data_IF_178492915292
#
_entry.id   IF_178492915292
#
_cell.length_a   1.000
_cell.length_b   1.000
_cell.length_c   1.000
_cell.angle_alpha   90.00
_cell.angle_beta   90.00
_cell.angle_gamma   90.00
#
_symmetry.space_group_name_H-M   'P 1'
#
loop_
_entity.id
_entity.type
_entity.pdbx_description
1 polymer ?
#
# COMPACT_ATOMS: atom_id res chain seq x y z
N UNK A 1 -29.84 -4.66 0.53
CA UNK A 1 -28.28 -5.07 0.93
C UNK A 1 -27.67 -6.77 1.95
N UNK A 2 -26.85 -7.37 1.29
CA UNK A 2 -26.82 -8.89 2.18
C UNK A 2 -25.34 -8.39 3.57
N UNK A 3 -26.10 -8.20 4.90
CA UNK A 3 -25.19 -7.42 5.66
C UNK A 3 -23.44 -7.89 5.69
N UNK A 4 -22.88 -9.41 4.83
CA UNK A 4 -22.12 -9.68 5.38
C UNK A 4 -21.22 -9.19 3.96
N UNK A 5 -21.94 -8.60 2.95
CA UNK A 5 -21.05 -8.34 2.36
C UNK A 5 -20.56 -6.76 2.17
N UNK A 6 -20.96 -6.06 3.58
CA UNK A 6 -21.09 -4.79 4.20
C UNK A 6 -20.11 -4.66 5.57
N UNK A 7 -19.94 -5.45 6.17
CA UNK A 7 -19.27 -5.67 7.37
C UNK A 7 -17.76 -6.16 6.63
N UNK A 8 -17.05 -5.58 7.54
CA UNK A 8 -15.30 -5.41 7.63
C UNK A 8 -15.09 -5.90 8.91
N UNK A 9 -14.13 -6.58 8.62
CA UNK A 9 -13.74 -7.29 9.79
C UNK A 9 -11.84 -7.41 9.94
N UNK A 10 -11.59 -6.87 10.98
CA UNK A 10 -10.00 -6.95 11.46
C UNK A 10 -9.38 -5.49 10.31
N UNK A 11 -7.91 -5.98 11.10
CA UNK A 11 -6.94 -5.07 9.84
C UNK A 11 -7.17 -5.46 8.18
N UNK A 12 -7.61 -6.99 7.89
CA UNK A 12 -7.49 -6.53 6.35
C UNK A 12 -9.06 -6.42 6.14
N UNK A 13 -10.29 -6.46 6.50
CA UNK A 13 -11.25 -5.94 6.45
C UNK A 13 -10.81 -4.26 6.56
N UNK A 14 -10.24 -3.66 7.16
CA UNK A 14 -9.95 -1.81 6.80
C UNK A 14 -9.02 -1.82 5.62
N UNK A 15 -8.38 -2.55 5.38
CA UNK A 15 -7.47 -2.88 3.83
C UNK A 15 -8.51 -2.78 2.83
N UNK A 16 -9.28 -3.93 2.78
CA UNK A 16 -10.31 -4.14 1.86
C UNK A 16 -11.24 -3.26 1.91
N UNK A 17 -11.94 -2.60 3.12
CA UNK A 17 -12.82 -1.09 2.87
C UNK A 17 -12.09 -0.10 1.76
N UNK A 18 -10.93 0.50 2.72
CA UNK A 18 -10.30 1.48 1.80
C UNK A 18 -10.03 1.35 0.66
N UNK A 19 -9.90 0.47 0.06
CA UNK A 19 -9.18 -0.18 -1.21
C UNK A 19 -10.64 0.28 -1.66
N UNK A 20 -11.15 -0.53 -1.82
CA UNK A 20 -12.79 -0.12 -2.24
C UNK A 20 -13.25 0.94 -2.74
N UNK A 21 -13.52 1.96 -1.76
CA UNK A 21 -13.62 3.66 -1.45
C UNK A 21 -12.57 3.91 -2.58
N UNK A 22 -11.47 3.90 -2.29
CA UNK A 22 -10.94 4.31 -3.02
C UNK A 22 -10.41 4.43 -4.75
N UNK A 23 -10.78 2.84 -4.61
CA UNK A 23 -10.74 2.42 -5.79
C UNK A 23 -12.12 2.85 -6.71
N UNK A 24 -13.72 3.26 -5.55
CA UNK A 24 -14.37 3.88 -6.32
C UNK A 24 -14.32 5.45 -6.97
N UNK A 25 -13.54 6.01 -5.96
CA UNK A 25 -13.61 7.59 -6.16
C UNK A 25 -12.18 7.75 -7.59
N UNK A 26 -11.85 6.64 -7.69
CA UNK A 26 -10.64 6.72 -8.88
C UNK A 26 -11.47 6.17 -10.07
N UNK A 27 -11.87 5.15 -9.86
CA UNK A 27 -12.48 5.13 -11.60
C UNK A 27 -13.71 6.00 -11.55
N UNK A 28 -14.26 6.87 -10.65
CA UNK A 28 -15.68 7.66 -11.32
C UNK A 28 -14.58 9.14 -11.81
N UNK A 29 -13.43 9.15 -11.58
CA UNK A 29 -12.68 10.35 -11.88
C UNK A 29 -12.55 9.96 -13.43
N UNK A 30 -12.02 8.76 -13.41
CA UNK A 30 -11.79 8.54 -14.67
C UNK A 30 -12.85 8.15 -15.86
N UNK A 31 -13.81 7.79 -14.97
CA UNK A 31 -15.45 7.72 -15.96
C UNK A 31 -15.89 9.50 -16.53
N UNK A 32 -15.33 10.76 -15.42
CA UNK A 32 -15.74 11.87 -15.55
C UNK A 32 -14.93 12.55 -16.75
N UNK A 33 -13.47 12.02 -16.29
CA UNK A 33 -12.42 12.87 -17.09
C UNK A 33 -11.56 12.10 -18.15
N UNK A 34 -11.96 10.97 -18.41
CA UNK A 34 -11.42 10.19 -19.25
C UNK A 34 -9.96 9.93 -18.73
N UNK A 35 -8.92 9.42 -19.52
CA UNK A 35 -7.36 9.10 -19.47
C UNK A 35 -6.52 11.05 -19.37
N UNK A 36 -6.91 11.19 -18.28
CA UNK A 36 -6.21 12.11 -17.84
C UNK A 36 -5.49 12.32 -16.37
N UNK A 37 -4.30 12.89 -16.20
CA UNK A 37 -3.90 12.87 -14.77
C UNK A 37 -4.04 13.18 -14.24
N UNK A 38 -4.46 12.22 -12.72
CA UNK A 38 -5.09 12.70 -11.72
C UNK A 38 -4.60 12.37 -10.12
N UNK A 39 -4.60 13.49 -9.42
CA UNK A 39 -3.80 13.65 -7.98
C UNK A 39 -4.87 13.34 -6.97
N UNK A 40 -4.73 12.45 -5.86
CA UNK A 40 -5.60 12.82 -4.78
C UNK A 40 -4.72 14.34 -3.57
N UNK A 41 -5.67 15.60 -4.13
CA UNK A 41 -4.43 16.16 -3.37
C UNK A 41 -4.04 16.16 -1.66
N UNK A 42 -5.30 15.88 -0.75
CA UNK A 42 -4.59 15.78 0.45
C UNK A 42 -5.59 13.93 0.97
N UNK A 43 -4.55 13.83 2.00
CA UNK A 43 -5.26 12.56 2.35
C UNK A 43 -4.42 12.19 3.84
N UNK A 44 -5.59 11.77 5.15
CA UNK A 44 -4.07 11.41 6.20
C UNK A 44 -5.35 10.89 7.32
N UNK A 45 -4.59 10.49 8.38
CA UNK A 45 -5.39 10.07 9.39
C UNK A 45 -4.89 11.37 10.67
N UNK A 46 -5.90 11.53 11.62
CA UNK A 46 -5.18 12.06 13.06
C UNK A 46 -4.74 11.62 14.37
N UNK A 47 -3.18 11.97 14.02
CA UNK A 47 -2.87 11.05 15.20
C UNK A 47 -3.23 11.19 16.62
N UNK A 48 -3.88 12.03 17.29
CA UNK A 48 -5.03 12.50 18.29
C UNK A 48 -5.88 11.09 17.87
N UNK A 49 -5.94 9.82 17.56
CA UNK A 49 -6.46 8.86 17.79
C UNK A 49 -7.30 8.15 18.61
N UNK A 50 -8.13 7.84 19.31
CA UNK A 50 -8.16 7.35 20.63
C UNK A 50 -7.97 8.72 21.82
N UNK A 51 -8.53 9.16 21.77
CA UNK A 51 -8.49 10.21 22.76
C UNK A 51 -6.94 10.65 22.83
N UNK A 52 -6.25 10.83 22.36
CA UNK A 52 -4.59 11.21 22.16
C UNK A 52 -3.71 10.33 23.49
N UNK A 53 -4.16 8.76 23.39
CA UNK A 53 -3.53 7.95 24.41
C UNK A 53 -2.36 7.50 23.47
N UNK A 54 -1.99 7.50 22.20
CA UNK A 54 -0.34 7.34 22.17
C UNK A 54 0.36 8.28 22.29
N UNK A 55 -0.10 9.88 22.87
CA UNK A 55 0.89 11.04 23.04
C UNK A 55 1.60 10.67 24.58
N UNK A 56 0.96 10.13 25.24
CA UNK A 56 1.06 9.85 26.83
C UNK A 56 2.03 8.12 27.01
N UNK A 57 1.25 7.05 26.18
CA UNK A 57 1.86 5.70 25.95
C UNK A 57 3.22 5.35 25.20
N UNK A 58 3.05 6.38 23.98
CA UNK A 58 4.43 6.01 23.18
C UNK A 58 3.64 4.75 21.70
N UNK A 59 2.84 4.63 22.02
CA UNK A 59 2.27 3.07 21.46
C UNK A 59 1.34 3.87 20.17
N UNK A 60 1.84 3.71 19.31
CA UNK A 60 1.00 4.19 17.75
C UNK A 60 0.44 2.91 16.95
N UNK A 61 0.05 1.77 17.55
CA UNK A 61 -0.47 1.06 16.84
C UNK A 61 -1.39 1.28 15.95
N UNK A 62 -2.73 1.85 16.62
CA UNK A 62 -4.17 2.18 15.80
C UNK A 62 -3.42 3.29 14.59
N UNK A 63 -2.63 4.30 14.99
CA UNK A 63 -2.58 5.00 13.66
C UNK A 63 -1.42 4.68 12.84
N UNK A 64 -0.96 3.46 12.87
CA UNK A 64 0.11 2.78 12.11
C UNK A 64 -0.66 1.92 11.46
N UNK A 65 -1.49 1.56 11.96
CA UNK A 65 -2.64 0.45 10.92
C UNK A 65 -3.83 0.83 10.32
N UNK A 66 -4.41 2.22 10.52
CA UNK A 66 -5.21 3.35 9.97
C UNK A 66 -3.77 3.89 8.49
N UNK A 67 -2.78 4.58 8.97
CA UNK A 67 -2.71 4.82 7.98
C UNK A 67 -2.05 3.71 6.81
N UNK A 68 -1.63 2.56 7.21
CA UNK A 68 -1.31 1.46 6.27
C UNK A 68 -2.88 0.91 5.57
N UNK A 69 -3.79 1.17 6.05
CA UNK A 69 -5.43 0.45 5.80
C UNK A 69 -5.49 1.25 4.28
N UNK A 70 -5.28 2.92 4.72
CA UNK A 70 -5.29 4.19 3.94
C UNK A 70 -4.21 3.97 2.58
N UNK A 71 -3.37 4.04 2.82
CA UNK A 71 -1.91 3.75 2.03
C UNK A 71 -2.04 2.92 0.45
N UNK A 72 -2.43 1.37 1.56
CA UNK A 72 -2.77 0.23 0.55
C UNK A 72 -3.57 0.45 0.02
N UNK A 73 -4.45 1.50 0.15
CA UNK A 73 -5.83 1.35 -0.52
C UNK A 73 -5.39 2.20 -2.02
N UNK A 74 -4.73 3.34 -1.64
CA UNK A 74 -3.88 4.32 -2.88
C UNK A 74 -3.05 3.57 -3.76
N UNK A 75 -2.27 2.69 -3.08
CA UNK A 75 -1.00 1.60 -4.20
C UNK A 75 -1.81 0.93 -4.79
N UNK A 76 -2.37 0.47 -4.52
CA UNK A 76 -3.82 -0.77 -5.21
C UNK A 76 -4.50 0.24 -5.93
N UNK A 77 -4.63 1.37 -5.93
CA UNK A 77 -5.67 2.25 -6.96
C UNK A 77 -4.70 2.85 -7.87
N UNK A 78 -3.40 2.71 -7.78
CA UNK A 78 -2.68 3.37 -8.82
C UNK A 78 -2.36 4.98 -8.77
N UNK A 79 -3.10 5.69 -7.90
CA UNK A 79 -3.40 7.24 -7.91
C UNK A 79 -1.98 7.94 -7.00
N UNK A 80 -1.48 9.14 -7.73
CA UNK A 80 -0.66 9.65 -6.89
C UNK A 80 -1.64 10.59 -6.06
N UNK A 81 -0.69 10.42 -4.85
CA UNK A 81 -1.40 11.58 -3.36
C UNK A 81 -0.34 12.46 -2.48
N UNK A 82 -0.80 13.14 -1.97
CA UNK A 82 -0.08 13.71 -1.22
C UNK A 82 -0.60 13.62 0.51
N UNK A 83 0.37 13.54 1.37
CA UNK A 83 0.02 13.45 2.52
C UNK A 83 -0.41 14.92 3.57
N UNK A 84 -1.44 14.73 3.74
CA UNK A 84 -1.99 15.96 4.84
C UNK A 84 -1.27 15.32 6.79
N UNK A 85 -0.10 15.81 6.90
CA UNK A 85 0.76 17.05 6.46
C UNK A 85 1.81 16.54 7.32
N UNK A 86 2.82 17.62 6.32
CA UNK A 86 4.32 17.85 6.86
C UNK A 86 4.33 18.81 7.67
N UNK A 87 4.08 18.96 8.92
CA UNK A 87 4.70 20.24 9.64
C UNK A 87 5.36 20.29 10.60
N UNK A 88 6.43 21.19 10.39
CA UNK A 88 7.53 21.01 11.07
C UNK A 88 7.51 21.51 12.59
N UNK A 89 6.40 22.18 12.89
CA UNK A 89 6.13 22.71 13.94
C UNK A 89 5.14 22.14 15.04
N UNK A 90 4.74 20.94 14.28
CA UNK A 90 3.28 20.25 15.01
C UNK A 90 4.40 19.90 16.82
N UNK A 91 3.66 19.82 17.39
CA UNK A 91 4.07 19.06 18.56
C UNK A 91 2.51 18.20 19.13
N UNK A 92 2.67 17.13 19.72
CA UNK A 92 1.75 16.43 20.82
C UNK A 92 0.52 16.85 21.28
N UNK A 93 0.77 18.06 21.72
CA UNK A 93 0.01 19.08 22.65
C UNK A 93 -0.90 19.84 21.56
N UNK A 94 -0.63 20.60 21.59
CA UNK A 94 -1.15 21.80 20.49
C UNK A 94 -0.99 21.26 19.11
N UNK A 95 -0.79 20.72 18.31
CA UNK A 95 -1.09 19.56 17.18
C UNK A 95 -0.51 20.90 16.15
N UNK A 96 -0.95 21.25 15.56
CA UNK A 96 -0.05 21.65 13.99
C UNK A 96 0.00 22.78 13.79
N UNK A 97 -1.02 24.15 15.62
CA UNK A 97 -1.27 25.14 15.79
C UNK A 97 -2.19 25.30 14.65
N UNK A 98 -3.20 24.78 14.00
CA UNK A 98 -4.33 25.13 12.91
C UNK A 98 -5.48 24.60 13.81
N UNK A 99 -6.47 24.44 14.19
CA UNK A 99 -8.07 24.67 14.77
C UNK A 99 -7.70 23.53 15.76
N UNK A 100 -6.98 23.36 15.79
CA UNK A 100 -6.38 21.99 16.99
C UNK A 100 -6.04 20.77 16.12
N UNK A 101 -5.69 20.61 14.74
CA UNK A 101 -5.66 19.72 13.70
C UNK A 101 -3.97 18.89 14.65
N UNK A 102 -4.04 17.83 14.42
CA UNK A 102 -2.77 16.77 14.37
C UNK A 102 -2.46 15.82 13.48
N UNK A 103 -2.48 15.90 12.19
CA UNK A 103 -2.18 15.22 11.14
C UNK A 103 -1.10 14.94 10.59
N UNK A 104 0.19 16.25 11.20
CA UNK A 104 1.21 15.68 11.14
C UNK A 104 1.76 14.39 10.97
N UNK A 105 2.98 14.18 10.42
CA UNK A 105 3.68 12.35 10.49
C UNK A 105 4.61 12.76 11.27
N UNK A 106 5.02 14.07 11.45
CA UNK A 106 6.30 15.15 11.85
C UNK A 106 5.98 15.73 13.40
N UNK A 107 6.85 15.54 14.78
CA UNK A 107 6.49 16.07 16.06
C UNK A 107 7.70 16.48 16.60
N UNK A 108 7.76 17.65 16.69
CA UNK A 108 8.99 18.47 17.32
C UNK A 108 9.34 17.49 18.91
N UNK A 109 8.43 17.22 19.73
CA UNK A 109 8.91 16.27 21.08
C UNK A 109 9.70 15.28 20.50
N UNK A 110 9.72 14.72 19.33
CA UNK A 110 11.10 13.65 18.96
C UNK A 110 11.91 14.13 17.96
N UNK A 111 12.51 15.28 17.89
CA UNK A 111 13.49 15.49 16.89
C UNK A 111 14.05 15.75 17.45
N UNK A 112 15.22 15.56 17.41
CA UNK A 112 16.86 16.01 17.51
C UNK A 112 17.26 17.47 17.13
N UNK A 113 17.82 18.35 17.81
CA UNK A 113 18.43 19.61 17.57
C UNK A 113 19.23 19.54 16.19
N UNK A 114 19.16 20.67 15.71
CA UNK A 114 20.05 20.64 14.55
C UNK A 114 21.42 20.35 14.45
N UNK A 115 22.01 20.97 15.47
CA UNK A 115 23.72 20.23 15.89
C UNK A 115 23.68 18.69 15.91
N UNK A 116 22.92 18.41 15.91
CA UNK A 116 22.92 16.89 15.98
C UNK A 116 22.54 16.07 15.31
N UNK A 117 21.85 16.44 14.25
CA UNK A 117 21.89 16.33 12.43
C UNK A 117 22.52 15.80 12.09
N UNK A 118 22.59 14.83 11.12
CA UNK A 118 23.94 14.08 9.97
C UNK A 118 23.20 14.20 8.95
N UNK A 119 23.51 15.03 7.79
CA UNK A 119 22.81 15.63 6.89
C UNK A 119 22.79 14.41 5.70
N UNK A 120 23.44 13.04 5.84
CA UNK A 120 23.49 12.23 4.87
C UNK A 120 21.96 11.64 4.61
N UNK A 121 21.48 11.30 3.76
CA UNK A 121 20.25 10.64 2.76
C UNK A 121 19.80 9.84 3.65
N UNK A 122 20.62 8.81 3.82
CA UNK A 122 20.75 7.44 4.92
C UNK A 122 21.06 7.92 5.90
N UNK A 123 21.05 8.71 6.97
CA UNK A 123 21.17 9.35 8.24
C UNK A 123 19.82 8.60 9.15
N UNK A 124 19.65 7.93 10.00
CA UNK A 124 18.76 7.91 10.70
C UNK A 124 18.30 9.04 11.89
N UNK A 125 19.07 9.53 11.55
CA UNK A 125 19.03 11.19 12.35
C UNK A 125 18.24 12.16 11.78
N UNK A 126 18.11 12.27 10.28
CA UNK A 126 17.06 12.34 9.81
C UNK A 126 15.47 12.07 9.57
N UNK A 127 15.19 10.72 10.17
CA UNK A 127 14.04 10.12 10.66
C UNK A 127 13.32 10.75 12.35
N UNK A 128 14.19 11.07 12.94
CA UNK A 128 13.63 12.02 14.31
C UNK A 128 12.42 12.98 14.34
N UNK A 129 11.84 12.82 15.08
CA UNK A 129 9.99 13.83 14.60
C UNK A 129 9.40 13.03 13.92
N UNK A 130 10.00 12.00 13.43
CA UNK A 130 9.15 11.11 12.65
C UNK A 130 8.12 10.10 13.44
N UNK A 131 6.86 9.97 13.35
CA UNK A 131 5.93 9.07 13.44
C UNK A 131 5.67 8.47 12.91
N UNK A 132 5.43 7.04 13.20
CA UNK A 132 4.63 5.81 12.14
C UNK A 132 5.31 5.77 10.66
N UNK A 133 6.57 6.07 10.74
CA UNK A 133 7.96 6.23 9.65
C UNK A 133 7.62 4.95 8.47
N UNK A 134 7.39 3.67 9.32
CA UNK A 134 7.14 2.50 8.80
C UNK A 134 5.86 2.08 7.98
N UNK A 135 4.49 3.38 8.38
CA UNK A 135 3.70 3.07 7.65
C UNK A 135 3.48 3.99 6.39
N UNK A 136 4.04 5.11 6.87
CA UNK A 136 4.31 6.22 6.04
C UNK A 136 5.46 6.18 4.67
N UNK A 137 6.71 5.52 5.26
CA UNK A 137 7.54 5.80 4.26
C UNK A 137 7.61 4.65 3.76
N UNK A 138 7.07 4.16 2.30
CA UNK A 138 6.76 2.91 1.47
C UNK A 138 7.51 3.10 0.04
N UNK A 139 8.12 1.72 -0.28
CA UNK A 139 8.67 1.82 -1.98
C UNK A 139 7.39 2.11 -2.70
N UNK A 140 7.76 2.59 -4.16
CA UNK A 140 6.83 3.33 -5.40
C UNK A 140 7.61 3.07 -6.33
N UNK A 141 6.83 2.78 -7.26
CA UNK A 141 7.33 2.98 -8.68
C UNK A 141 7.62 4.43 -9.37
N UNK A 142 8.98 5.08 -8.89
CA UNK A 142 9.19 6.37 -8.97
C UNK A 142 9.14 6.92 -10.16
N UNK A 143 9.82 6.00 -11.64
CA UNK A 143 9.69 6.21 -13.16
C UNK A 143 9.22 4.50 -13.24
N UNK A 144 8.00 4.26 -14.31
CA UNK A 144 8.17 3.15 -14.52
C UNK A 144 8.62 3.35 -16.14
N UNK A 145 9.62 2.11 -16.69
CA UNK A 145 9.56 1.89 -18.55
C UNK A 145 8.04 1.05 -19.31
N UNK A 146 7.03 2.06 -18.90
CA UNK A 146 5.72 1.36 -19.33
C UNK A 146 4.56 2.17 -18.45
N UNK A 147 3.51 1.28 -18.37
CA UNK A 147 1.97 1.41 -17.54
C UNK A 147 2.11 0.53 -16.41
N UNK A 148 1.96 1.46 -15.26
CA UNK A 148 1.33 0.62 -14.65
C UNK A 148 0.22 -0.21 -14.30
N UNK A 149 0.32 -1.40 -13.74
CA UNK A 149 -0.70 -2.26 -13.82
C UNK A 149 -1.06 -2.78 -12.77
N UNK A 150 -0.16 -2.78 -11.76
CA UNK A 150 -0.77 -3.35 -10.72
C UNK A 150 0.44 -2.73 -9.39
N UNK A 151 0.19 -2.50 -7.98
CA UNK A 151 1.85 -2.41 -7.21
C UNK A 151 0.85 -2.66 -5.94
N UNK A 152 1.18 -4.01 -5.05
CA UNK A 152 0.93 -4.42 -3.67
C UNK A 152 2.18 -4.39 -2.91
N UNK A 153 2.00 -3.53 -2.14
CA UNK A 153 3.36 -3.97 -0.65
C UNK A 153 2.57 -4.72 0.68
N UNK A 154 3.78 -5.03 1.24
CA UNK A 154 3.06 -5.54 2.84
C UNK A 154 4.13 -4.79 3.85
N UNK A 155 3.89 -3.68 4.49
CA UNK A 155 4.99 -3.01 5.33
C UNK A 155 5.01 -4.14 6.77
N UNK A 156 4.50 -5.49 6.58
CA UNK A 156 5.06 -6.29 7.89
C UNK A 156 6.03 -7.06 7.15
N UNK A 157 6.14 -6.92 6.25
CA UNK A 157 6.89 -8.19 5.40
C UNK A 157 8.73 -7.22 5.07
N UNK A 158 8.04 -6.19 4.04
CA UNK A 158 8.90 -5.24 3.48
C UNK A 158 8.55 -5.90 2.01
N UNK A 159 7.79 -6.82 1.76
CA UNK A 159 7.33 -7.24 0.49
C UNK A 159 6.39 -6.50 -0.54
N UNK A 160 7.06 -6.29 -1.85
CA UNK A 160 5.98 -6.01 -2.71
C UNK A 160 6.32 -6.26 -4.17
N UNK A 161 4.80 -6.46 -4.87
CA UNK A 161 4.77 -6.75 -5.98
C UNK A 161 4.38 -5.46 -7.10
N UNK A 162 5.05 -5.47 -8.15
CA UNK A 162 4.78 -4.85 -9.03
C UNK A 162 4.74 -5.31 -10.62
N UNK A 163 3.52 -4.44 -11.61
CA UNK A 163 3.60 -5.16 -12.62
C UNK A 163 3.19 -3.70 -13.66
N UNK A 164 3.91 -3.91 -14.47
CA UNK A 164 3.75 -2.71 -15.61
C UNK A 164 4.23 -3.74 -17.04
N UNK A 165 3.39 -2.85 -18.07
CA UNK A 165 3.08 -3.38 -19.60
C UNK A 165 4.06 -2.00 -20.35
N UNK A 166 4.69 -2.42 -21.31
CA UNK A 166 5.34 -2.13 -22.36
C UNK A 166 3.61 -1.13 -23.51
N UNK A 167 4.14 -0.15 -23.58
CA UNK A 167 2.56 0.24 -24.21
C UNK A 167 2.75 -0.44 -25.79
N UNK A 168 1.53 -0.81 -26.21
CA UNK A 168 1.23 -1.16 -26.84
C UNK A 168 1.12 -0.22 -28.33
N UNK A 169 1.40 -0.52 -30.28
CA UNK A 169 1.38 -0.25 -31.11
C UNK A 169 0.12 0.45 -31.34
N UNK A 170 0.03 1.41 -31.37
CA UNK A 170 -1.51 2.16 -32.36
C UNK A 170 -1.94 1.76 -33.79
N UNK A 171 -2.39 0.52 -33.51
CA UNK A 171 -3.26 -0.13 -34.66
C UNK A 171 -4.79 0.12 -34.32
N UNK A 172 -5.34 -0.11 -35.72
CA UNK A 172 -7.00 0.08 -35.50
C UNK A 172 -7.86 -1.49 -34.78
N UNK A 173 -6.92 -2.40 -34.92
CA UNK A 173 -7.08 -3.31 -33.42
C UNK A 173 -7.19 -2.54 -31.64
N UNK A 174 -5.84 -2.22 -31.63
CA UNK A 174 -5.13 -1.91 -30.62
C UNK A 174 -6.16 -0.67 -30.07
N UNK A 175 -6.98 0.29 -31.03
CA UNK A 175 -7.52 1.17 -30.55
C UNK A 175 -8.83 0.62 -30.01
N UNK A 176 -9.78 -0.10 -30.71
CA UNK A 176 -10.86 -0.56 -30.38
C UNK A 176 -10.55 -1.42 -29.07
N UNK A 177 -9.25 -1.99 -28.80
CA UNK A 177 -9.67 -2.59 -27.62
C UNK A 177 -9.12 -1.63 -26.13
N UNK A 178 -8.45 -0.67 -26.80
CA UNK A 178 -8.55 0.54 -25.56
C UNK A 178 -9.60 1.50 -25.49
N UNK A 179 -10.22 1.52 -26.68
CA UNK A 179 -11.83 1.97 -26.14
C UNK A 179 -12.82 1.29 -25.02
N UNK A 180 -12.89 0.22 -25.57
CA UNK A 180 -13.31 -0.63 -24.64
C UNK A 180 -12.30 -0.68 -23.07
N UNK A 181 -10.98 -0.80 -23.05
CA UNK A 181 -10.82 -0.62 -21.83
C UNK A 181 -10.94 0.65 -21.10
N UNK A 182 -10.85 1.63 -21.90
CA UNK A 182 -11.27 3.08 -21.71
C UNK A 182 -12.81 3.50 -20.64
N UNK A 183 -14.12 2.44 -21.70
CA UNK A 183 -15.18 2.22 -21.10
C UNK A 183 -15.61 1.96 -19.90
N UNK A 184 -13.96 0.76 -19.39
CA UNK A 184 -14.73 0.32 -18.52
C UNK A 184 -13.95 0.85 -16.52
N UNK A 185 -13.26 1.74 -17.66
CA UNK A 185 -12.67 2.69 -16.25
C UNK A 185 -11.91 2.11 -15.11
N UNK A 186 -11.30 1.34 -15.37
CA UNK A 186 -10.51 0.62 -14.55
C UNK A 186 -8.95 0.54 -14.23
N UNK A 187 -8.48 0.46 -12.73
CA UNK A 187 -7.64 1.25 -12.38
C UNK A 187 -6.67 -0.37 -12.44
N UNK A 188 -7.48 -1.52 -13.08
CA UNK A 188 -6.30 -2.59 -13.40
C UNK A 188 -6.34 -3.22 -14.96
N UNK A 189 -6.92 -2.28 -15.96
CA UNK A 189 -6.68 -2.51 -17.05
C UNK A 189 -7.00 -1.16 -17.70
N UNK A 190 -5.81 -0.13 -17.22
CA UNK A 190 -5.73 0.92 -18.45
C UNK A 190 -5.66 0.42 -19.78
N UNK A 191 -5.93 1.90 -20.57
CA UNK A 191 -5.49 2.03 -21.98
C UNK A 191 -3.76 1.28 -22.12
N UNK A 192 -3.52 0.93 -23.40
CA UNK A 192 -2.47 0.77 -23.43
C UNK A 192 -1.37 1.13 -25.14
N UNK A 193 -2.00 1.75 -25.41
CA UNK A 193 -1.97 2.92 -26.96
C UNK A 193 -2.14 4.22 -26.48
N UNK A 194 -1.32 4.89 -27.48
CA UNK A 194 -1.22 6.33 -27.71
C UNK A 194 -0.13 7.04 -26.96
N UNK A 195 0.20 6.38 -26.31
CA UNK A 195 1.45 7.24 -25.38
C UNK A 195 2.71 6.85 -26.02
N UNK A 196 3.67 7.82 -25.90
CA UNK A 196 5.28 7.97 -26.62
C UNK A 196 5.98 6.48 -26.50
N UNK A 197 6.36 6.44 -27.25
CA UNK A 197 7.57 5.45 -27.19
C UNK A 197 8.59 5.22 -26.21
N UNK A 198 8.97 4.29 -25.56
CA UNK A 198 9.93 4.10 -24.44
C UNK A 198 11.27 4.67 -25.01
N UNK A 199 11.83 5.69 -23.68
CA UNK A 199 12.92 6.24 -24.42
C UNK A 199 14.16 5.70 -23.22
N UNK A 200 13.63 4.62 -22.31
CA UNK A 200 14.36 3.63 -21.43
C UNK A 200 14.07 2.24 -21.08
N UNK A 201 14.79 1.44 -21.04
CA UNK A 201 14.08 -0.31 -20.87
C UNK A 201 13.98 -0.14 -19.31
N UNK A 202 14.62 1.03 -18.22
CA UNK A 202 15.07 1.15 -16.74
C UNK A 202 13.77 1.89 -15.97
N UNK A 203 13.02 0.97 -15.44
CA UNK A 203 12.00 1.19 -14.24
C UNK A 203 12.47 1.65 -12.95
N UNK A 204 12.92 2.52 -12.34
CA UNK A 204 13.08 3.17 -11.21
C UNK A 204 12.27 3.32 -9.62
N UNK A 205 12.15 2.57 -8.76
CA UNK A 205 11.51 2.46 -7.56
C UNK A 205 12.30 3.02 -6.48
N UNK A 206 11.51 3.62 -5.97
CA UNK A 206 12.17 4.07 -4.29
C UNK A 206 11.68 2.63 -3.28
N UNK A 207 12.95 2.51 -2.96
CA UNK A 207 13.20 1.27 -1.82
C UNK A 207 13.93 2.19 -0.50
N UNK A 208 13.39 2.41 0.30
CA UNK A 208 13.76 3.56 1.42
C UNK A 208 14.40 2.15 2.21
N UNK A 209 15.77 3.19 2.59
CA UNK A 209 17.27 2.65 3.36
C UNK A 209 16.66 2.09 4.63
N UNK A 210 15.55 2.57 5.28
CA UNK A 210 15.01 2.29 6.35
C UNK A 210 14.38 0.37 6.23
N UNK A 211 14.27 0.55 5.01
CA UNK A 211 13.77 -1.35 4.42
C UNK A 211 14.97 -1.76 4.12
N UNK A 212 15.93 -1.72 3.33
CA UNK A 212 17.21 -2.13 3.19
C UNK A 212 18.27 -2.09 3.65
N UNK A 213 18.73 -1.38 4.42
CA UNK A 213 19.64 -1.11 5.26
C UNK A 213 20.22 -2.53 6.13
N UNK A 214 21.52 -2.78 5.70
CA UNK A 214 21.89 -4.25 6.55
C UNK A 214 20.89 -5.26 5.87
N UNK A 215 20.62 -5.38 4.52
CA UNK A 215 20.06 -6.73 4.63
C UNK A 215 19.69 -6.80 3.20
N UNK A 216 20.10 -8.14 2.46
CA UNK A 216 20.03 -8.38 0.80
C UNK A 216 18.32 -7.96 0.26
N UNK A 217 18.09 -7.15 -0.68
CA UNK A 217 17.71 -7.03 -1.63
C UNK A 217 17.23 -7.74 -2.07
N UNK A 218 16.15 -8.84 -2.61
CA UNK A 218 15.70 -9.74 -3.35
C UNK A 218 15.07 -9.58 -4.24
N UNK A 219 15.15 -9.27 -5.44
CA UNK A 219 14.05 -9.46 -6.54
C UNK A 219 14.00 -10.76 -7.79
N UNK A 220 12.86 -11.12 -7.51
CA UNK A 220 12.30 -11.94 -8.24
C UNK A 220 11.40 -12.04 -9.32
N UNK A 221 11.33 -12.76 -10.40
CA UNK A 221 10.44 -12.87 -11.54
C UNK A 221 10.98 -11.72 -12.69
N UNK A 222 11.89 -11.71 -12.61
CA UNK A 222 12.92 -11.14 -13.65
C UNK A 222 13.35 -12.21 -14.65
N UNK A 223 13.11 -12.17 -16.17
CA UNK A 223 14.14 -13.21 -17.13
C UNK A 223 15.14 -13.03 -17.15
N UNK A 224 16.13 -14.18 -17.77
CA UNK A 224 17.18 -14.64 -17.68
C UNK A 224 17.81 -13.24 -18.45
N UNK A 225 17.69 -12.47 -19.05
CA UNK A 225 18.61 -11.29 -19.34
C UNK A 225 18.45 -9.49 -18.64
N UNK A 226 16.85 -9.94 -18.19
CA UNK A 226 16.38 -8.36 -17.31
C UNK A 226 17.62 -8.50 -16.13
N UNK A 227 17.99 -7.42 -15.46
CA UNK A 227 19.04 -7.25 -14.72
C UNK A 227 18.25 -6.02 -13.64
N UNK A 228 19.21 -5.98 -12.23
CA UNK A 228 18.37 -5.27 -11.15
C UNK A 228 19.62 -4.87 -10.39
N UNK A 229 19.64 -3.30 -10.27
CA UNK A 229 20.85 -2.69 -9.36
C UNK A 229 19.44 -1.94 -8.51
N UNK A 230 20.38 -1.99 -6.56
CA UNK A 230 19.86 -1.14 -5.60
C UNK A 230 21.11 -0.43 -5.48
N UNK A 231 20.58 0.67 -5.42
CA UNK A 231 21.77 2.52 -4.81
C UNK A 231 21.19 2.78 -3.62
N UNK A 232 22.03 2.05 -2.56
CA UNK A 232 21.57 2.60 -0.94
C UNK A 232 21.66 4.07 -0.88
N UNK A 233 22.65 4.41 -1.13
CA UNK A 233 22.70 6.48 -1.03
C UNK A 233 21.37 6.70 -1.97
N UNK A 234 21.19 6.59 -3.17
CA UNK A 234 20.06 6.76 -3.38
C UNK A 234 18.24 6.62 -3.34
N UNK A 235 18.69 5.45 -2.66
CA UNK A 235 17.35 4.49 -1.95
C UNK A 235 16.38 4.08 -3.02
N UNK A 236 17.42 3.80 -4.34
CA UNK A 236 16.94 3.29 -5.60
C UNK A 236 16.91 2.05 -6.13
N UNK A 237 16.20 1.45 -6.23
CA UNK A 237 16.05 -0.18 -6.64
C UNK A 237 15.81 0.02 -8.30
N UNK A 238 16.85 -0.07 -9.26
CA UNK A 238 16.76 -0.12 -11.10
C UNK A 238 16.65 -1.02 -11.30
N UNK A 239 15.31 -1.60 -12.23
CA UNK A 239 15.23 -3.05 -13.06
C UNK A 239 15.33 -2.26 -14.19
N UNK A 240 16.12 -3.23 -15.18
CA UNK A 240 16.44 -3.26 -16.37
C UNK A 240 15.88 -4.29 -17.17
N UNK A 241 14.76 -4.22 -17.76
CA UNK A 241 14.09 -5.28 -19.17
C UNK A 241 15.01 -5.42 -20.21
N UNK A 242 15.50 -6.68 -20.41
CA UNK A 242 15.53 -6.91 -22.25
C UNK A 242 14.40 -6.93 -23.51
N UNK A 243 13.75 -8.08 -23.10
CA UNK A 243 12.50 -8.20 -23.87
C UNK A 243 11.37 -7.06 -23.96
N UNK A 244 11.13 -5.91 -24.36
CA UNK A 244 10.64 -4.83 -24.35
C UNK A 244 9.54 -4.87 -25.81
N UNK A 245 9.11 -6.04 -26.18
CA UNK A 245 8.27 -5.81 -27.33
C UNK A 245 7.18 -5.23 -26.85
N UNK A 246 6.48 -4.48 -27.97
CA UNK A 246 4.86 -3.96 -27.77
C UNK A 246 4.21 -4.47 -26.72
N UNK A 247 3.29 -4.53 -25.58
CA UNK A 247 2.16 -5.32 -24.81
C UNK A 247 2.68 -6.40 -24.12
N UNK A 248 4.13 -6.05 -23.50
CA UNK A 248 4.52 -7.12 -22.85
C UNK A 248 4.45 -6.78 -21.51
N UNK A 249 3.93 -7.62 -20.81
CA UNK A 249 3.99 -7.19 -19.43
C UNK A 249 4.81 -7.90 -18.38
N UNK A 250 5.56 -7.13 -17.72
CA UNK A 250 6.52 -7.35 -16.86
C UNK A 250 5.63 -7.23 -15.32
N UNK A 251 6.55 -8.44 -14.75
CA UNK A 251 6.12 -8.75 -13.02
C UNK A 251 7.39 -9.19 -12.00
N UNK A 252 7.45 -8.55 -11.37
CA UNK A 252 8.67 -8.17 -10.10
C UNK A 252 8.51 -8.94 -8.73
N UNK A 253 8.60 -9.24 -8.08
CA UNK A 253 8.59 -9.62 -6.82
C UNK A 253 9.82 -8.94 -5.97
N UNK A 254 9.92 -8.25 -4.98
CA UNK A 254 10.91 -7.49 -4.56
C UNK A 254 10.21 -7.80 -2.59
N UNK A 255 11.65 -8.22 -2.26
CA UNK A 255 11.82 -8.74 -0.31
C UNK A 255 12.99 -8.47 -0.13
N UNK A 256 12.95 -8.33 1.24
CA UNK A 256 14.50 -8.06 2.30
C UNK A 256 14.79 -9.49 2.30
N UNK A 257 16.10 -9.35 3.25
CA UNK A 257 16.40 -10.30 3.55
C UNK A 257 17.49 -10.12 4.70
N UNK A 258 17.39 -10.79 6.38
CA UNK A 258 15.84 -10.79 6.14
C UNK A 258 15.46 -9.94 6.32
N UNK A 259 13.59 -10.70 6.65
CA UNK A 259 12.43 -9.76 6.79
C UNK A 259 12.65 -8.73 7.92
N UNK A 260 11.98 -7.40 7.43
CA UNK A 260 11.78 -6.97 9.12
C UNK A 260 10.56 -7.82 10.29
N UNK A 261 10.76 -6.88 11.19
CA UNK A 261 9.89 -7.48 11.94
C UNK A 261 8.55 -7.03 12.45
N UNK A 262 7.23 -7.80 12.27
CA UNK A 262 6.12 -7.54 11.80
C UNK A 262 5.93 -6.35 12.79
N UNK A 263 4.52 -5.35 11.56
CA UNK A 263 4.18 -4.14 13.51
C UNK A 263 3.12 -4.28 14.13
N UNK A 264 2.57 -5.45 13.23
CA UNK A 264 0.96 -5.87 13.90
C UNK A 264 0.66 -7.04 13.39
N UNK A 265 -0.78 -7.70 13.24
CA UNK A 265 -1.19 -8.80 12.96
C UNK A 265 -2.22 -8.38 12.23
N UNK A 266 -2.02 -8.64 10.30
CA UNK A 266 -3.20 -8.66 9.39
C UNK A 266 -4.24 -9.72 9.97
N UNK A 267 -4.96 -9.37 10.58
CA UNK A 267 -5.96 -10.26 11.26
C UNK A 267 -7.66 -10.05 10.53
N UNK A 268 -8.71 -11.45 10.40
CA UNK A 268 -9.78 -11.26 9.67
C UNK A 268 -10.71 -11.67 10.78
N UNK A 269 -11.91 -11.62 10.28
CA UNK A 269 -13.14 -12.62 11.34
C UNK A 269 -12.80 -13.99 11.47
N UNK A 270 -11.82 -14.67 10.47
CA UNK A 270 -11.86 -16.58 10.79
C UNK A 270 -10.49 -16.54 11.68
N UNK A 271 -9.41 -15.49 11.76
CA UNK A 271 -8.06 -15.38 12.37
C UNK A 271 -8.75 -15.40 14.22
N UNK A 272 -9.74 -14.12 14.42
CA UNK A 272 -10.43 -14.25 15.52
C UNK A 272 -11.51 -14.81 16.32
N UNK A 273 -12.21 -15.20 15.02
CA UNK A 273 -13.43 -16.27 15.88
C UNK A 273 -13.41 -17.35 15.31
N UNK A 274 -12.74 -17.70 14.28
CA UNK A 274 -12.84 -19.58 13.85
C UNK A 274 -13.45 -20.62 15.17
N UNK A 275 -12.56 -20.67 15.83
CA UNK A 275 -12.74 -21.48 17.21
C UNK A 275 -14.18 -21.41 17.96
N UNK A 276 -14.35 -20.32 18.18
CA UNK A 276 -15.62 -19.38 18.42
C UNK A 276 -16.62 -20.58 17.33
N UNK A 277 -16.83 -20.05 16.36
CA UNK A 277 -17.58 -20.22 15.06
C UNK A 277 -17.63 -21.94 15.47
N UNK A 278 -16.21 -22.58 15.36
CA UNK A 278 -16.12 -23.96 15.44
C UNK A 278 -17.03 -24.37 16.80
N UNK A 279 -16.46 -24.20 17.57
CA UNK A 279 -16.87 -24.78 18.98
C UNK A 279 -18.73 -24.25 19.16
N UNK A 280 -19.38 -23.13 18.51
CA UNK A 280 -20.81 -23.31 18.74
C UNK A 280 -21.34 -24.25 17.72
N UNK A 281 -20.63 -24.10 16.55
CA UNK A 281 -20.85 -25.00 15.56
C UNK A 281 -21.10 -26.98 16.28
N UNK A 282 -19.77 -27.00 16.75
CA UNK A 282 -19.73 -28.33 17.23
C UNK A 282 -21.17 -28.38 18.49
N UNK A 283 -21.00 -27.58 19.01
CA UNK A 283 -22.36 -27.84 19.90
C UNK A 283 -23.66 -27.72 19.64
N UNK A 284 -23.96 -27.18 18.76
CA UNK A 284 -25.23 -27.41 17.77
C UNK A 284 -25.40 -28.38 17.13
N UNK A 285 -24.37 -29.13 16.83
CA UNK A 285 -24.29 -30.49 16.00
C UNK A 285 -24.35 -31.59 16.76
N UNK A 286 -23.91 -31.37 18.13
CA UNK A 286 -23.67 -32.22 18.86
C UNK A 286 -25.15 -32.33 20.16
N UNK A 287 -26.07 -30.89 20.02
CA UNK A 287 -27.44 -31.26 20.44
C UNK A 287 -27.93 -31.59 19.68
N UNK A 288 -28.26 -31.65 18.53
CA UNK A 288 -28.79 -32.18 17.22
C UNK A 288 -28.73 -33.86 17.31
N UNK A 289 -27.58 -34.07 17.22
CA UNK A 289 -27.27 -35.19 17.41
C UNK A 289 -27.64 -36.18 18.89
N UNK A 290 -27.42 -35.32 19.80
CA UNK A 290 -28.30 -35.39 20.97
C UNK A 290 -30.37 -36.04 21.00
N UNK A 291 -30.44 -34.67 19.97
CA UNK A 291 -31.87 -34.77 20.16
C UNK A 291 -31.91 -35.88 18.93
N UNK A 292 -31.81 -36.36 18.42
CA UNK A 292 -32.03 -37.21 16.88
C UNK A 292 -31.80 -38.62 18.07
N UNK A 293 -30.78 -39.13 18.68
CA UNK A 293 -30.55 -40.47 19.22
C UNK A 293 -31.76 -40.61 19.82
N UNK A 294 -32.30 -39.04 21.28
CA UNK A 294 -33.11 -39.46 21.95
C UNK A 294 -34.32 -39.99 21.46
N UNK A 295 -34.77 -40.09 19.97
CA UNK A 295 -35.89 -40.10 19.27
C UNK A 295 -36.05 -41.22 18.71
N UNK A 296 -34.97 -42.40 18.71
CA UNK A 296 -34.59 -43.41 17.75
C UNK A 296 -35.26 -44.82 18.71
N UNK A 297 -36.43 -45.19 18.93
CA UNK A 297 -36.81 -46.37 19.63
C UNK A 297 -35.66 -47.38 19.23
N UNK A 298 -35.30 -47.38 20.39
CA UNK A 298 -34.42 -49.28 20.43
C UNK A 298 -35.00 -50.11 20.03
#
# INVERSE_FOLDING_TARGET
MFPLKAFYWGQKGARDNFALQVRNIVEAGYRSLGETPVVIGECGIPMDMNNGESFETDRWDWQTKMMDAMLTALERSLVGFTLWNYNPDNDDHTGDDWNGENFSWFSQKRALPSSWLDHNQTSPTLDNGGRILRAVVRPYPAKTAGIPLRFDYEMNTGEFTFEWAVPEETTESNKSVDANRASRASVHDPPRTGLPPLKTNKTEIFLPSQLAHGRKVLVRGLKNEDKYTYDEVHQTLTIATHDNAPGTVHRIMVSVDPPPKPAFIVNDFWSDWGLHVFTAAAFVVSFIVFLVLSYVPY
#
